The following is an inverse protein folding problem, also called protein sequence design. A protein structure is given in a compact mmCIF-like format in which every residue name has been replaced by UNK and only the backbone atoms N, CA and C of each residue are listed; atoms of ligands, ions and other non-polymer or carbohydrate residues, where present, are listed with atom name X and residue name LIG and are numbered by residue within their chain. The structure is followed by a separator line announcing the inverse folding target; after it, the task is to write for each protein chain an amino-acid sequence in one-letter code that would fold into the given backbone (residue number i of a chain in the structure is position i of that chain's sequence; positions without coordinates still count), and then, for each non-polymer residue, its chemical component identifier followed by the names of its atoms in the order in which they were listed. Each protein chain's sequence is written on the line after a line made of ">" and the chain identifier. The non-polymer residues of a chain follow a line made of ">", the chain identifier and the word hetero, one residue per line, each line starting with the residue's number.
data_IF_816170283363
#
_entry.id   IF_816170283363
#
_cell.length_a   1.000
_cell.length_b   1.000
_cell.length_c   1.000
_cell.angle_alpha   90.00
_cell.angle_beta   90.00
_cell.angle_gamma   90.00
#
_symmetry.space_group_name_H-M   'P 1'
#
loop_
_entity.id
_entity.type
_entity.pdbx_description
1 polymer ?
#
# COMPACT_ATOMS: atom_id res chain seq x y z
N UNK A 1 -2.17 6.82 4.05
CA UNK A 1 -3.25 6.80 4.86
C UNK A 1 -2.79 5.92 6.50
N UNK A 2 -2.16 5.04 6.73
CA UNK A 2 -1.80 4.15 7.77
C UNK A 2 -0.70 5.08 8.63
N UNK A 3 -0.20 5.91 8.03
CA UNK A 3 0.70 6.65 9.02
C UNK A 3 0.60 7.93 8.99
N UNK A 4 0.59 8.66 8.03
CA UNK A 4 -0.33 9.81 7.79
C UNK A 4 -1.71 10.53 8.29
N UNK A 5 -2.69 10.16 7.93
CA UNK A 5 -3.74 10.40 8.85
C UNK A 5 -3.92 8.99 9.95
N UNK A 6 -3.61 8.12 10.28
CA UNK A 6 -4.08 7.41 11.16
C UNK A 6 -3.08 7.98 12.36
N UNK A 7 -1.87 8.51 12.36
CA UNK A 7 -1.08 8.35 13.31
C UNK A 7 -0.45 9.87 13.25
N UNK A 8 -0.74 10.92 12.14
CA UNK A 8 -0.32 12.10 12.45
C UNK A 8 0.89 12.07 11.72
N UNK A 9 1.69 11.24 11.38
CA UNK A 9 3.45 11.12 11.34
C UNK A 9 3.39 10.98 9.55
N UNK A 10 4.44 12.11 9.11
CA UNK A 10 5.09 11.89 7.60
C UNK A 10 6.66 11.45 7.89
N UNK A 11 6.35 10.23 7.55
CA UNK A 11 8.15 9.35 7.30
C UNK A 11 8.88 9.98 6.67
N UNK A 12 8.14 10.26 4.75
CA UNK A 12 8.90 10.32 3.97
C UNK A 12 8.26 11.28 3.24
N UNK A 13 8.68 12.97 3.67
CA UNK A 13 7.71 14.41 2.48
C UNK A 13 7.96 14.50 0.96
N UNK A 14 9.61 13.87 1.22
CA UNK A 14 10.25 14.08 -0.26
C UNK A 14 9.90 13.13 -1.38
N UNK A 15 9.37 11.78 -1.07
CA UNK A 15 8.89 10.89 -1.56
C UNK A 15 7.31 11.13 -2.19
N UNK A 16 6.25 12.49 -1.64
CA UNK A 16 5.60 12.64 -2.41
C UNK A 16 5.75 14.15 -3.56
N UNK A 17 6.97 14.47 -3.09
CA UNK A 17 7.74 15.66 -4.65
C UNK A 17 7.80 14.02 -5.57
N UNK A 18 8.78 13.13 -5.46
CA UNK A 18 9.20 12.69 -5.91
C UNK A 18 7.90 11.53 -7.02
N UNK A 19 7.42 11.05 -6.12
CA UNK A 19 6.14 9.93 -7.00
C UNK A 19 5.14 10.53 -6.66
N UNK A 20 4.56 11.84 -6.15
CA UNK A 20 2.95 11.82 -6.06
C UNK A 20 1.96 12.13 -6.72
N UNK A 21 0.80 11.97 -6.85
CA UNK A 21 -0.13 12.30 -7.85
C UNK A 21 0.15 13.86 -8.17
N UNK A 22 -0.05 13.55 -9.59
CA UNK A 22 0.86 15.02 -10.35
C UNK A 22 1.53 15.24 -10.63
N UNK A 23 2.75 14.92 -10.04
CA UNK A 23 3.81 15.22 -9.91
C UNK A 23 4.63 14.93 -11.08
N UNK A 24 5.95 15.17 -11.84
CA UNK A 24 6.41 14.73 -13.15
C UNK A 24 6.77 13.27 -12.93
N UNK A 25 7.18 12.24 -14.12
CA UNK A 25 7.35 11.37 -14.00
C UNK A 25 8.76 11.03 -13.43
N UNK A 26 9.27 10.40 -12.72
CA UNK A 26 10.29 10.25 -11.93
C UNK A 26 10.53 8.30 -11.43
N UNK A 27 12.33 7.96 -10.87
CA UNK A 27 12.17 6.50 -10.86
C UNK A 27 13.12 6.53 -9.69
N UNK A 28 13.11 6.81 -9.11
CA UNK A 28 14.16 6.24 -7.98
C UNK A 28 14.63 5.65 -7.84
N UNK A 29 15.81 4.86 -7.25
CA UNK A 29 16.36 3.78 -7.07
C UNK A 29 15.38 2.60 -6.39
N UNK A 30 15.82 1.30 -6.91
CA UNK A 30 14.82 -0.09 -6.21
C UNK A 30 15.46 0.42 -4.54
N UNK A 31 16.76 0.77 -4.58
CA UNK A 31 17.18 0.00 -3.13
C UNK A 31 16.59 1.52 -2.40
N UNK A 32 15.93 2.70 -2.62
CA UNK A 32 15.49 4.17 -2.09
C UNK A 32 13.96 3.73 -1.74
N UNK A 33 13.47 3.02 -2.91
CA UNK A 33 12.25 2.86 -3.14
C UNK A 33 11.64 1.38 -1.94
N UNK A 34 12.67 -0.01 -2.15
CA UNK A 34 12.63 -0.70 -0.68
C UNK A 34 12.87 -0.33 0.51
N UNK A 35 13.89 0.68 0.87
CA UNK A 35 13.79 0.96 1.86
C UNK A 35 12.50 1.53 2.61
N UNK A 36 12.60 2.74 1.69
CA UNK A 36 10.94 3.53 2.12
C UNK A 36 9.87 2.69 2.47
N UNK A 37 9.85 1.95 1.27
CA UNK A 37 8.48 0.81 1.67
C UNK A 37 8.13 0.17 2.74
N UNK A 38 9.44 -0.43 3.40
CA UNK A 38 9.68 -1.27 4.32
C UNK A 38 9.58 -0.59 5.96
N UNK A 39 10.07 0.65 5.97
CA UNK A 39 9.68 1.71 7.11
C UNK A 39 8.43 2.10 7.17
N UNK A 40 7.58 2.16 6.12
CA UNK A 40 6.28 2.84 5.65
C UNK A 40 5.85 1.55 6.04
N UNK A 41 5.13 0.23 5.45
CA UNK A 41 4.94 -0.70 6.28
C UNK A 41 4.80 -1.28 7.74
N UNK A 42 6.15 -1.12 8.54
CA UNK A 42 6.19 -1.19 9.56
C UNK A 42 5.56 -0.60 10.69
N UNK A 43 6.03 1.11 9.97
CA UNK A 43 5.04 1.84 11.01
C UNK A 43 3.52 1.49 10.81
N UNK A 44 3.11 1.46 9.70
CA UNK A 44 1.78 1.26 9.76
C UNK A 44 1.00 -0.79 10.34
N UNK A 45 1.70 -1.56 10.47
CA UNK A 45 1.70 -2.68 10.80
C UNK A 45 0.80 -2.48 12.39
N UNK A 46 1.58 -1.16 13.19
CA UNK A 46 1.02 -1.52 14.71
C UNK A 46 -0.39 -1.15 14.63
N UNK A 47 -0.32 0.06 13.89
CA UNK A 47 -1.98 0.45 13.69
C UNK A 47 -2.96 -0.52 13.13
N UNK A 48 -2.56 -1.09 12.11
CA UNK A 48 -3.51 -2.08 11.20
C UNK A 48 -3.90 -3.05 12.79
N UNK A 49 -2.65 -3.87 12.99
CA UNK A 49 -2.87 -4.49 13.89
C UNK A 49 -3.91 -4.61 15.36
N UNK A 50 -3.60 -3.05 15.84
CA UNK A 50 -4.71 -2.78 16.64
C UNK A 50 -6.28 -2.67 16.28
N UNK A 51 -6.54 -2.31 14.78
CA UNK A 51 -7.84 -1.82 14.25
C UNK A 51 -9.20 -3.08 15.06
N UNK A 52 -9.96 -2.42 15.73
CA UNK A 52 -11.22 -3.30 16.22
C UNK A 52 -12.17 -3.26 15.05
N UNK A 53 -12.91 -4.10 15.07
CA UNK A 53 -14.56 -4.21 13.51
C UNK A 53 -15.48 -2.83 14.16
N UNK A 54 -15.33 -1.96 15.01
CA UNK A 54 -15.88 -1.19 15.61
C UNK A 54 -15.55 0.41 14.91
N UNK A 55 -14.28 0.44 15.00
CA UNK A 55 -12.54 1.56 14.63
C UNK A 55 -12.92 0.83 13.03
N UNK A 56 -13.01 0.16 12.30
CA UNK A 56 -12.87 -0.19 10.65
C UNK A 56 -14.23 0.35 10.48
N UNK A 57 -15.53 0.80 11.13
CA UNK A 57 -16.58 1.39 10.51
C UNK A 57 -16.59 2.82 10.53
N UNK A 58 -15.57 3.24 11.02
CA UNK A 58 -15.39 4.56 11.21
C UNK A 58 -14.69 5.56 9.80
N UNK A 59 -14.74 6.99 10.10
CA UNK A 59 -13.86 7.56 9.10
C UNK A 59 -12.67 8.43 9.43
N UNK A 60 -11.42 8.27 8.41
CA UNK A 60 -10.80 9.34 8.63
C UNK A 60 -11.47 10.76 8.47
N UNK A 61 -10.75 11.52 9.35
CA UNK A 61 -10.61 12.73 8.90
C UNK A 61 -9.64 13.73 7.97
N UNK A 62 -10.19 14.53 7.18
CA UNK A 62 -9.11 15.47 6.61
C UNK A 62 -9.35 16.84 6.25
N UNK A 63 -8.57 17.85 6.65
CA UNK A 63 -9.13 19.28 6.93
C UNK A 63 -10.56 19.24 7.48
N UNK A 64 -11.07 18.88 7.99
CA UNK A 64 -12.15 18.73 8.93
C UNK A 64 -13.32 17.93 8.70
N UNK A 65 -13.30 17.05 7.32
CA UNK A 65 -14.00 16.59 6.68
C UNK A 65 -13.52 14.94 6.80
N UNK A 66 -14.77 14.02 7.16
CA UNK A 66 -14.75 13.22 6.61
C UNK A 66 -14.57 12.65 5.74
N UNK A 67 -13.77 11.49 5.30
CA UNK A 67 -13.09 10.50 4.12
C UNK A 67 -14.69 9.90 3.50
N UNK A 68 -14.54 9.72 2.23
CA UNK A 68 -16.05 9.45 1.75
C UNK A 68 -15.98 7.72 2.39
N UNK A 69 -14.97 6.92 1.89
CA UNK A 69 -14.81 5.89 2.65
C UNK A 69 -14.49 5.51 4.38
N UNK A 70 -15.43 4.50 4.90
CA UNK A 70 -14.70 4.45 6.28
C UNK A 70 -13.51 3.04 5.92
N UNK A 71 -12.97 3.00 7.19
CA UNK A 71 -11.20 2.45 7.00
C UNK A 71 -11.46 0.90 6.45
N UNK A 72 -12.09 0.52 7.20
CA UNK A 72 -12.79 -0.99 6.54
C UNK A 72 -12.77 -1.10 4.95
N UNK A 73 -13.18 -0.35 4.45
CA UNK A 73 -13.33 0.05 2.84
C UNK A 73 -11.95 0.12 2.62
N UNK A 74 -11.39 1.42 3.01
CA UNK A 74 -9.98 1.72 2.61
C UNK A 74 -8.93 0.68 2.75
N UNK A 75 -9.50 -0.08 3.47
CA UNK A 75 -8.22 -1.69 4.05
C UNK A 75 -8.55 -2.86 2.41
N UNK A 76 -9.72 -2.93 2.29
CA UNK A 76 -9.96 -3.32 1.20
C UNK A 76 -9.70 -3.04 -0.48
N UNK A 77 -9.98 -1.66 -0.25
CA UNK A 77 -9.68 -1.06 -1.48
C UNK A 77 -7.92 -1.29 -1.59
N UNK A 78 -6.68 -1.27 -0.90
CA UNK A 78 -5.42 -1.44 -0.52
C UNK A 78 -4.98 -2.89 -1.03
N UNK A 79 -6.06 -4.02 -0.64
CA UNK A 79 -5.75 -5.45 -1.22
C UNK A 79 -5.71 -5.19 -2.76
N UNK A 80 -7.08 -4.79 -3.18
CA UNK A 80 -7.45 -4.86 -4.20
C UNK A 80 -6.25 -3.93 -5.06
N UNK A 81 -5.75 -2.89 -4.87
CA UNK A 81 -4.99 -2.24 -5.04
C UNK A 81 -3.24 -3.15 -5.32
N UNK A 82 -2.93 -3.82 -4.56
CA UNK A 82 -1.95 -4.46 -4.43
C UNK A 82 -1.98 -5.47 -5.64
N UNK A 83 -3.04 -5.95 -5.80
CA UNK A 83 -3.28 -7.12 -6.66
C UNK A 83 -3.61 -6.45 -7.93
N UNK A 84 -4.01 -5.26 -8.48
CA UNK A 84 -3.55 -4.57 -9.61
C UNK A 84 -2.65 -4.64 -10.16
N UNK A 85 -1.73 -4.11 -9.12
CA UNK A 85 -0.15 -3.53 -9.51
C UNK A 85 1.07 -5.01 -9.42
N UNK A 86 0.47 -6.35 -9.02
CA UNK A 86 0.79 -7.37 -8.96
C UNK A 86 0.89 -8.01 -10.15
N UNK A 87 -0.83 -7.71 -11.07
CA UNK A 87 -0.79 -8.01 -12.56
C UNK A 87 0.25 -6.98 -13.55
N UNK A 88 0.40 -5.80 -13.17
CA UNK A 88 0.23 -4.71 -14.21
C UNK A 88 2.59 -5.54 -13.88
N UNK A 89 2.87 -5.47 -12.84
CA UNK A 89 4.32 -6.27 -13.08
C UNK A 89 4.46 -7.54 -13.80
N UNK A 90 3.64 -8.47 -13.42
CA UNK A 90 3.71 -9.53 -13.82
C UNK A 90 3.59 -9.52 -15.80
N UNK A 91 3.04 -8.34 -15.91
CA UNK A 91 2.85 -8.34 -17.50
C UNK A 91 4.51 -7.53 -18.06
N UNK A 92 4.90 -6.67 -17.63
CA UNK A 92 5.81 -5.89 -17.68
C UNK A 92 7.05 -7.22 -17.39
N UNK A 93 6.85 -8.47 -16.62
CA UNK A 93 8.07 -8.90 -16.64
C UNK A 93 8.00 -10.17 -17.55
N UNK A 94 6.93 -10.32 -18.58
CA UNK A 94 6.58 -11.40 -19.68
C UNK A 94 7.13 -10.37 -20.49
N UNK A 95 6.91 -9.20 -20.84
CA UNK A 95 7.15 -8.33 -21.92
C UNK A 95 9.29 -8.39 -22.08
N UNK A 96 9.59 -8.55 -20.66
CA UNK A 96 11.19 -8.14 -20.56
C UNK A 96 11.80 -9.88 -20.59
N UNK A 97 10.31 -10.85 -21.45
CA UNK A 97 11.27 -12.03 -21.09
C UNK A 97 11.97 -12.69 -20.08
N UNK A 98 11.27 -12.83 -18.89
CA UNK A 98 11.40 -13.35 -17.97
C UNK A 98 10.95 -14.87 -18.02
N UNK A 99 11.51 -15.78 -18.04
CA UNK A 99 11.14 -17.10 -17.39
C UNK A 99 10.40 -17.69 -16.25
N UNK A 100 11.45 -17.45 -14.98
CA UNK A 100 10.27 -17.74 -13.94
C UNK A 100 9.65 -16.64 -13.48
N UNK A 101 7.93 -16.93 -13.75
CA UNK A 101 6.77 -16.00 -13.16
C UNK A 101 6.29 -16.74 -12.79
N UNK A 102 5.66 -16.15 -11.55
CA UNK A 102 4.41 -16.42 -10.44
C UNK A 102 3.74 -17.51 -11.41
N UNK A 103 3.02 -18.55 -10.96
CA UNK A 103 1.80 -18.81 -11.23
C UNK A 103 0.52 -18.05 -10.57
N UNK A 104 -0.47 -17.71 -11.26
CA UNK A 104 -1.84 -17.44 -9.99
C UNK A 104 -1.89 -16.26 -9.28
N UNK A 105 -1.27 -16.75 -7.95
CA UNK A 105 -1.33 -16.14 -7.11
C UNK A 105 -0.19 -16.02 -6.43
N UNK A 106 0.60 -17.16 -6.54
CA UNK A 106 1.27 -17.87 -6.32
C UNK A 106 1.61 -18.57 -5.12
N UNK A 107 2.84 -18.92 -4.02
CA UNK A 107 2.38 -19.80 -2.85
C UNK A 107 1.40 -19.26 -2.13
N UNK A 108 -0.38 -19.98 -1.48
CA UNK A 108 -1.03 -19.83 -0.88
C UNK A 108 -0.57 -20.43 1.12
N UNK A 109 0.59 -20.78 0.78
CA UNK A 109 0.45 -21.61 2.05
C UNK A 109 0.81 -20.86 3.16
N UNK A 110 1.26 -19.81 3.33
CA UNK A 110 0.98 -18.44 4.43
C UNK A 110 -0.39 -17.89 4.69
N UNK A 111 -1.06 -17.65 3.55
CA UNK A 111 -2.51 -17.17 3.75
C UNK A 111 -3.19 -18.52 3.95
N UNK A 112 -3.04 -19.67 4.31
CA UNK A 112 -4.26 -20.09 4.52
C UNK A 112 -5.54 -19.76 5.66
N UNK A 113 -6.91 -19.92 5.35
CA UNK A 113 -7.95 -19.41 6.06
C UNK A 113 -7.84 -20.86 7.30
N UNK A 114 -7.71 -19.70 8.52
CA UNK A 114 -7.81 -20.80 9.90
C UNK A 114 -9.40 -20.37 10.91
#
# INVERSE_FOLDING_TARGET
>A
FWVMLAQGRQLFPELNELAGFRKPASSPSLHEMWSAWKLITEAADDYLTSLTPEQMKTYFQWEGKALQENIGTMLMRNVYHYWFHTGQALVVRKLLGHSKLPEFVGDMSRAAYT
#
